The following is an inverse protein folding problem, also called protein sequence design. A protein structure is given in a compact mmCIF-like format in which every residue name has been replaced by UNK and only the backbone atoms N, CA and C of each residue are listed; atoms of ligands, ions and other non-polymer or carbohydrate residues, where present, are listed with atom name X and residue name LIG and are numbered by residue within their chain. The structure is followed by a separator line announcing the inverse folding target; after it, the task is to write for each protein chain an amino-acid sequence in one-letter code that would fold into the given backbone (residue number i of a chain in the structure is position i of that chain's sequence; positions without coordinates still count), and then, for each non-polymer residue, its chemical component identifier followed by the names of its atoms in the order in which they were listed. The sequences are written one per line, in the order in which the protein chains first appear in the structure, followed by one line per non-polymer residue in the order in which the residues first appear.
data_IF_719752755019
#
_entry.id   IF_719752755019
#
_cell.length_a   1.000
_cell.length_b   1.000
_cell.length_c   1.000
_cell.angle_alpha   90.00
_cell.angle_beta   90.00
_cell.angle_gamma   90.00
#
_symmetry.space_group_name_H-M   'P 1'
#
loop_
_entity.id
_entity.type
_entity.pdbx_description
1 polymer ?
#
# COMPACT_ATOMS: atom_id res chain seq x y z
N UNK A 1 -2.46 -5.78 50.31
CA UNK A 1 -3.05 -4.74 49.43
C UNK A 1 -2.40 -4.65 48.12
N UNK A 2 -3.32 -5.56 46.95
CA UNK A 2 -2.52 -6.12 46.02
C UNK A 2 -3.03 -4.69 44.62
N UNK A 3 -1.68 -4.17 44.07
CA UNK A 3 -2.00 -3.54 43.24
C UNK A 3 -2.20 -4.12 41.92
N UNK A 4 -3.72 -4.71 41.31
CA UNK A 4 -3.80 -4.62 40.09
C UNK A 4 -3.27 -4.29 39.00
N UNK A 5 -2.57 -4.62 38.37
CA UNK A 5 -1.81 -4.48 37.08
C UNK A 5 -2.93 -4.00 35.94
N UNK A 6 -2.90 -2.54 35.50
CA UNK A 6 -3.81 -2.08 34.50
C UNK A 6 -4.37 -2.61 33.29
N UNK A 7 -4.90 -3.41 32.91
CA UNK A 7 -5.04 -4.41 31.67
C UNK A 7 -4.79 -3.51 30.38
N UNK A 8 -3.91 -3.57 29.37
CA UNK A 8 -3.69 -2.91 27.93
C UNK A 8 -4.97 -2.33 27.31
N UNK A 9 -5.32 -1.52 27.32
CA UNK A 9 -5.89 -1.01 26.48
C UNK A 9 -6.09 -2.04 25.27
N UNK A 10 -7.03 -2.42 24.61
CA UNK A 10 -7.58 -3.21 24.23
C UNK A 10 -6.78 -2.13 22.96
N UNK A 11 -6.05 -2.68 22.02
CA UNK A 11 -5.95 -2.19 20.57
C UNK A 11 -7.11 -2.30 19.63
N UNK A 12 -7.58 -0.67 19.84
CA UNK A 12 -8.99 -0.73 18.65
C UNK A 12 -8.32 -1.51 17.20
N UNK A 13 -8.18 -2.46 16.55
CA UNK A 13 -8.18 -2.41 15.12
C UNK A 13 -9.13 -2.18 14.32
N UNK A 14 -8.43 -0.77 13.89
CA UNK A 14 -9.28 0.52 12.77
C UNK A 14 -9.85 -0.85 11.80
N UNK A 15 -11.28 -0.25 12.35
CA UNK A 15 -12.46 -1.46 11.50
C UNK A 15 -11.93 -1.17 9.86
N UNK A 16 -11.84 -2.16 9.23
CA UNK A 16 -11.87 -1.77 7.64
C UNK A 16 -12.98 -0.82 7.30
N UNK A 17 -12.99 0.16 7.11
CA UNK A 17 -14.17 0.94 6.52
C UNK A 17 -14.81 -0.11 5.42
N UNK A 18 -16.12 -0.35 5.60
CA UNK A 18 -16.12 -1.56 4.57
C UNK A 18 -16.57 -1.26 3.34
N UNK A 19 -16.45 -0.48 2.57
CA UNK A 19 -16.47 0.62 1.63
C UNK A 19 -16.26 -0.95 0.30
N UNK A 20 -16.87 -0.53 -0.58
CA UNK A 20 -16.64 -1.44 -2.02
C UNK A 20 -15.51 -1.15 -2.43
N UNK A 21 -14.86 -2.22 -3.58
CA UNK A 21 -13.68 -1.52 -3.79
C UNK A 21 -13.82 -0.43 -5.31
N UNK A 22 -14.88 -0.08 -5.44
CA UNK A 22 -15.57 1.14 -5.81
C UNK A 22 -15.18 2.57 -5.36
N UNK A 23 -16.13 2.15 -4.07
CA UNK A 23 -15.79 3.44 -3.65
C UNK A 23 -14.57 4.20 -2.76
N UNK A 24 -14.01 2.61 -2.61
CA UNK A 24 -12.43 2.91 -2.19
C UNK A 24 -11.43 3.86 -3.15
N UNK A 25 -11.44 3.30 -4.50
CA UNK A 25 -10.74 3.67 -5.94
C UNK A 25 -11.30 5.28 -5.69
N UNK A 26 -12.76 5.74 -5.87
CA UNK A 26 -12.94 6.99 -5.54
C UNK A 26 -12.82 7.48 -4.99
N UNK A 27 -12.77 6.96 -3.55
CA UNK A 27 -12.22 8.22 -2.35
C UNK A 27 -10.32 8.51 -2.78
N UNK A 28 -9.69 7.15 -3.17
CA UNK A 28 -8.34 7.80 -3.36
C UNK A 28 -7.88 9.08 -4.45
N UNK A 29 -9.17 8.82 -5.85
CA UNK A 29 -8.80 10.17 -7.00
C UNK A 29 -9.14 11.16 -6.12
N UNK A 30 -10.64 11.44 -5.47
CA UNK A 30 -11.25 12.47 -4.59
C UNK A 30 -10.25 13.06 -3.86
N UNK A 31 -10.14 12.49 -2.40
CA UNK A 31 -9.90 12.94 -1.23
C UNK A 31 -7.79 13.05 -1.05
N UNK A 32 -7.75 11.87 -2.11
CA UNK A 32 -5.61 12.40 -2.02
C UNK A 32 -4.95 12.36 -3.52
N UNK A 33 -6.14 12.93 -4.56
CA UNK A 33 -5.37 13.22 -5.57
C UNK A 33 -4.65 12.20 -5.82
N UNK A 34 -4.59 10.99 -5.93
CA UNK A 34 -3.89 9.81 -6.45
C UNK A 34 -4.68 8.93 -7.21
N UNK A 35 -3.74 8.92 -8.56
CA UNK A 35 -4.33 7.61 -9.89
C UNK A 35 -4.55 6.88 -9.03
N UNK A 36 -5.94 5.98 -9.82
CA UNK A 36 -5.95 5.16 -9.78
C UNK A 36 -6.09 3.49 -11.20
N UNK A 37 -6.12 2.45 -10.82
CA UNK A 37 -6.14 1.62 -12.17
C UNK A 37 -6.99 0.30 -11.79
N UNK A 38 -7.24 -0.36 -12.64
CA UNK A 38 -8.16 -1.58 -12.00
C UNK A 38 -6.59 -2.64 -12.04
N UNK A 39 -6.41 -3.25 -11.39
CA UNK A 39 -5.13 -4.54 -11.49
C UNK A 39 -6.11 -5.72 -12.23
N UNK A 40 -4.91 -6.84 -11.84
CA UNK A 40 -5.73 -8.09 -11.18
C UNK A 40 -6.66 -8.22 -10.04
N UNK A 41 -6.73 -9.37 -9.83
CA UNK A 41 -8.13 -9.76 -8.74
C UNK A 41 -7.63 -11.56 -8.22
N UNK A 42 -8.20 -11.52 -7.20
CA UNK A 42 -8.36 -13.32 -6.51
C UNK A 42 -9.55 -13.45 -7.44
N UNK A 43 -9.65 -14.84 -8.08
CA UNK A 43 -10.43 -15.89 -8.02
C UNK A 43 -10.62 -16.96 -7.35
N UNK A 44 -11.69 -17.10 -6.80
CA UNK A 44 -11.82 -18.60 -5.66
C UNK A 44 -12.20 -19.87 -6.50
N UNK A 45 -11.07 -20.64 -6.76
CA UNK A 45 -11.31 -21.81 -7.65
C UNK A 45 -11.37 -23.35 -6.84
N UNK A 46 -12.18 -23.75 -6.46
CA UNK A 46 -11.90 -25.28 -5.97
C UNK A 46 -11.11 -25.04 -4.66
N UNK A 47 -11.75 -23.96 -3.59
CA UNK A 47 -10.82 -23.37 -2.14
C UNK A 47 -9.57 -22.82 -2.27
N UNK A 48 -9.35 -23.15 -3.53
CA UNK A 48 -7.42 -22.11 -3.97
C UNK A 48 -8.25 -20.64 -4.51
N UNK A 49 -6.98 -19.87 -4.37
CA UNK A 49 -7.18 -18.50 -4.88
C UNK A 49 -6.28 -18.27 -5.63
N UNK A 50 -6.72 -18.07 -7.40
CA UNK A 50 -5.84 -17.57 -8.00
C UNK A 50 -6.25 -16.63 -8.70
N UNK A 51 -4.69 -15.85 -9.04
CA UNK A 51 -4.96 -14.53 -9.83
C UNK A 51 -5.23 -14.88 -11.08
N UNK A 52 -6.28 -13.42 -11.68
CA UNK A 52 -7.21 -13.67 -12.90
C UNK A 52 -6.55 -13.33 -13.94
N UNK A 53 -4.86 -13.18 -14.16
CA UNK A 53 -4.10 -13.64 -14.90
C UNK A 53 -4.04 -14.80 -15.40
N UNK A 54 -4.37 -15.69 -14.65
CA UNK A 54 -4.45 -16.72 -15.39
C UNK A 54 -2.95 -17.92 -14.97
N UNK A 55 -2.15 -17.23 -14.76
CA UNK A 55 -0.68 -17.63 -14.30
C UNK A 55 -0.75 -18.51 -13.16
N UNK A 56 -0.60 -19.85 -13.02
CA UNK A 56 -0.28 -20.57 -12.34
C UNK A 56 0.59 -20.30 -10.68
N UNK A 57 1.77 -19.60 -11.60
CA UNK A 57 3.17 -19.14 -10.65
C UNK A 57 3.14 -18.09 -10.63
N UNK A 58 1.70 -16.80 -10.72
CA UNK A 58 1.74 -15.59 -10.61
C UNK A 58 2.84 -15.07 -8.83
N UNK A 59 3.39 -14.39 -9.21
CA UNK A 59 4.42 -13.62 -8.17
C UNK A 59 3.68 -13.15 -7.67
N UNK A 60 3.12 -12.41 -7.57
CA UNK A 60 2.27 -11.20 -7.07
C UNK A 60 0.36 -11.42 -7.13
N UNK A 61 0.09 -12.33 -6.55
CA UNK A 61 -1.63 -12.99 -7.41
C UNK A 61 -2.68 -10.90 -6.77
N UNK A 62 -3.43 -11.06 -7.89
CA UNK A 62 -3.86 -10.05 -7.70
C UNK A 62 -3.45 -8.89 -7.39
N UNK A 63 -2.18 -8.04 -7.64
CA UNK A 63 -1.41 -7.26 -7.58
C UNK A 63 -0.36 -7.21 -8.50
N UNK A 64 -0.83 -7.16 -8.93
CA UNK A 64 -0.31 -6.65 -10.62
C UNK A 64 -1.10 -5.43 -11.47
N UNK A 65 -0.92 -4.98 -12.51
CA UNK A 65 -1.56 -4.82 -13.70
C UNK A 65 -2.03 -6.00 -14.93
N UNK A 66 -2.83 -5.82 -15.09
CA UNK A 66 -3.60 -6.84 -16.06
C UNK A 66 -2.96 -7.02 -17.48
N UNK A 67 -3.00 -5.76 -18.26
CA UNK A 67 -2.01 -4.89 -18.94
C UNK A 67 -0.74 -4.31 -18.97
N UNK A 68 -0.01 -4.57 -20.26
CA UNK A 68 1.01 -3.12 -20.00
C UNK A 68 0.62 -2.38 -20.53
N UNK A 69 -0.28 -1.55 -20.79
CA UNK A 69 -1.01 -0.26 -21.23
C UNK A 69 -1.93 0.80 -20.14
N UNK A 70 -1.33 0.04 -19.05
CA UNK A 70 -2.18 0.02 -17.84
C UNK A 70 -1.75 1.80 -17.35
N UNK A 71 -0.40 2.21 -17.80
CA UNK A 71 -0.18 3.34 -17.95
C UNK A 71 -1.39 4.78 -18.22
N UNK A 72 -1.91 4.30 -19.35
CA UNK A 72 -2.94 5.07 -19.79
C UNK A 72 -3.97 4.70 -19.34
N UNK A 73 -4.33 3.41 -18.48
CA UNK A 73 -5.81 3.91 -17.79
C UNK A 73 -5.60 4.33 -16.51
N UNK A 74 -4.56 4.74 -16.05
CA UNK A 74 -4.47 5.79 -14.66
C UNK A 74 -5.27 6.35 -14.18
N UNK A 75 -6.14 6.86 -13.58
CA UNK A 75 -7.06 7.69 -13.42
C UNK A 75 -6.59 9.12 -12.14
N UNK A 76 -6.58 9.96 -11.81
CA UNK A 76 -7.11 11.12 -10.77
C UNK A 76 -8.49 11.14 -10.78
N UNK A 77 -9.70 11.20 -11.68
CA UNK A 77 -10.96 11.57 -11.74
C UNK A 77 -11.68 10.36 -11.24
N UNK A 78 -12.68 10.81 -9.88
CA UNK A 78 -13.28 9.76 -9.37
C UNK A 78 -14.52 9.18 -10.61
N UNK A 79 -15.05 10.38 -11.38
CA UNK A 79 -16.43 10.13 -12.27
C UNK A 79 -15.69 8.32 -13.39
N UNK A 80 -14.07 8.33 -13.81
CA UNK A 80 -13.90 7.58 -14.64
C UNK A 80 -13.12 6.44 -13.50
N UNK A 81 -13.30 6.40 -12.42
CA UNK A 81 -12.66 5.60 -11.47
C UNK A 81 -14.27 4.80 -11.00
N UNK A 82 -15.16 5.51 -10.89
CA UNK A 82 -15.93 4.81 -10.54
C UNK A 82 -17.11 3.92 -11.43
N UNK A 83 -16.34 4.38 -13.17
CA UNK A 83 -16.80 3.47 -14.49
C UNK A 83 -16.12 2.35 -14.51
N UNK A 84 -14.73 2.82 -13.98
CA UNK A 84 -13.96 1.81 -14.44
C UNK A 84 -14.51 0.38 -12.83
N UNK A 85 -14.64 0.40 -11.71
CA UNK A 85 -14.91 -0.30 -11.15
C UNK A 85 -16.46 -0.86 -11.10
N UNK A 86 -17.14 -0.12 -11.80
CA UNK A 86 -18.73 -0.81 -12.66
C UNK A 86 -18.16 -2.02 -13.39
N UNK A 87 -17.52 -1.89 -14.08
CA UNK A 87 -17.25 -2.70 -15.26
C UNK A 87 -16.41 -3.96 -14.52
N UNK A 88 -15.42 -3.20 -13.41
CA UNK A 88 -15.00 -5.12 -12.90
C UNK A 88 -15.26 -4.29 -11.37
N UNK A 89 -15.78 -4.82 -10.69
CA UNK A 89 -15.86 -4.85 -9.03
C UNK A 89 -14.80 -5.63 -8.11
N UNK A 90 -14.75 -6.80 -8.80
CA UNK A 90 -13.19 -7.08 -8.31
C UNK A 90 -12.12 -7.10 -8.20
N UNK A 91 -11.70 -5.98 -9.20
CA UNK A 91 -10.38 -5.96 -9.39
C UNK A 91 -9.26 -5.06 -8.28
N UNK A 92 -8.34 -5.66 -7.82
CA UNK A 92 -7.55 -4.75 -6.92
C UNK A 92 -7.16 -3.39 -7.50
N UNK A 93 -7.19 -2.07 -6.35
CA UNK A 93 -6.97 -1.35 -6.69
C UNK A 93 -5.30 -0.39 -6.66
N UNK A 94 -4.57 -0.46 -8.07
CA UNK A 94 -3.32 -0.64 -7.96
C UNK A 94 -3.14 1.23 -8.01
N UNK A 95 -2.14 1.58 -7.68
CA UNK A 95 -1.60 2.80 -7.00
C UNK A 95 -0.28 3.10 -7.67
N UNK A 96 -0.31 3.90 -9.06
CA UNK A 96 1.14 4.41 -9.73
C UNK A 96 2.09 5.41 -8.71
N UNK A 97 2.77 5.05 -8.44
CA UNK A 97 4.37 5.59 -7.50
C UNK A 97 5.00 6.03 -8.13
N UNK A 98 5.63 6.82 -7.88
CA UNK A 98 6.45 8.00 -8.80
C UNK A 98 6.22 9.49 -9.47
N UNK A 99 4.21 9.54 -9.06
CA UNK A 99 3.30 10.29 -10.25
C UNK A 99 3.78 11.58 -8.26
N UNK A 100 2.27 11.08 -7.79
CA UNK A 100 1.77 11.99 -6.92
C UNK A 100 2.09 11.77 -5.28
N UNK A 101 3.24 10.54 -5.29
CA UNK A 101 3.27 9.67 -4.15
C UNK A 101 4.18 8.78 -4.70
N UNK A 102 5.31 8.75 -3.55
CA UNK A 102 6.18 7.53 -3.68
C UNK A 102 6.02 6.69 -2.33
N UNK A 103 5.95 5.51 -2.37
CA UNK A 103 6.31 4.40 -1.45
C UNK A 103 7.94 4.18 -0.64
N UNK A 104 8.23 4.33 0.56
CA UNK A 104 9.02 3.65 1.42
C UNK A 104 9.05 2.36 1.63
N UNK A 105 9.36 1.32 1.47
CA UNK A 105 8.91 -0.42 1.54
C UNK A 105 10.06 -0.88 2.06
N UNK A 106 9.79 -1.15 3.17
CA UNK A 106 10.57 -1.82 4.45
C UNK A 106 10.15 -3.23 5.12
N UNK A 107 10.90 -3.83 5.28
CA UNK A 107 10.56 -5.37 6.43
C UNK A 107 9.49 -5.37 7.39
N UNK A 108 8.75 -6.10 7.37
CA UNK A 108 7.41 -6.03 8.42
C UNK A 108 8.07 -5.05 9.97
N UNK A 109 9.01 -6.01 10.75
CA UNK A 109 9.66 -6.14 11.95
C UNK A 109 10.05 -4.38 12.05
N UNK A 110 10.57 -3.98 10.64
CA UNK A 110 11.71 -2.56 10.75
C UNK A 110 10.21 -1.33 10.66
N UNK A 111 9.26 -1.78 10.19
CA UNK A 111 8.35 -1.14 9.76
C UNK A 111 7.70 -0.59 11.24
N UNK A 112 7.10 -1.90 12.52
CA UNK A 112 6.36 -1.74 13.14
C UNK A 112 7.37 -0.68 14.34
N UNK A 113 8.29 -1.14 14.04
CA UNK A 113 9.63 -0.17 15.01
C UNK A 113 9.73 1.79 14.67
N UNK A 114 9.49 1.24 13.36
CA UNK A 114 9.46 2.87 12.80
C UNK A 114 8.46 3.63 13.62
N UNK A 115 6.92 3.02 12.95
CA UNK A 115 5.55 3.13 13.65
C UNK A 115 5.86 3.58 15.17
N UNK A 116 6.19 2.74 16.06
CA UNK A 116 6.64 2.88 17.42
C UNK A 116 7.43 4.38 17.95
N UNK A 117 8.56 4.49 17.28
CA UNK A 117 9.30 5.46 17.00
C UNK A 117 8.40 6.93 16.75
N UNK A 118 7.97 7.09 15.51
CA UNK A 118 6.96 8.07 15.14
C UNK A 118 5.97 8.53 16.20
N UNK A 119 5.41 7.70 16.81
CA UNK A 119 4.36 7.80 17.30
C UNK A 119 4.87 8.60 18.72
N UNK A 120 6.20 7.86 19.35
CA UNK A 120 7.00 8.44 20.67
C UNK A 120 7.61 9.43 19.92
N UNK A 121 7.41 10.44 19.08
CA UNK A 121 7.92 11.23 18.15
C UNK A 121 6.92 12.02 18.21
N UNK A 122 5.66 11.85 18.43
CA UNK A 122 4.14 12.68 18.23
C UNK A 122 4.18 12.91 16.75
N UNK A 123 5.07 12.08 15.50
CA UNK A 123 4.65 12.58 14.38
C UNK A 123 3.35 12.68 13.74
N UNK A 124 2.52 13.23 13.46
CA UNK A 124 1.53 12.64 11.99
C UNK A 124 2.06 11.77 11.07
N UNK A 125 1.24 10.68 11.45
CA UNK A 125 1.48 8.84 10.04
C UNK A 125 0.52 9.31 9.24
N UNK A 126 1.23 9.31 7.97
CA UNK A 126 0.68 9.23 6.58
C UNK A 126 0.15 7.80 6.74
N UNK A 127 -0.29 7.70 5.22
CA UNK A 127 -1.01 5.92 5.26
C UNK A 127 0.54 5.13 4.66
N UNK A 128 -0.27 4.28 5.92
CA UNK A 128 1.11 2.76 5.85
C UNK A 128 0.01 1.59 5.83
N UNK A 129 0.36 0.69 4.89
CA UNK A 129 0.21 -0.57 4.28
C UNK A 129 0.86 -2.09 4.59
N UNK A 130 0.35 -2.69 5.41
CA UNK A 130 1.19 -3.91 5.36
C UNK A 130 1.07 -4.66 4.17
N UNK A 131 1.60 -5.00 3.46
CA UNK A 131 1.32 -6.43 2.74
C UNK A 131 1.37 -7.72 2.86
N UNK A 132 1.03 -8.68 2.18
CA UNK A 132 0.84 -10.11 2.00
C UNK A 132 2.12 -10.74 2.16
N UNK A 133 3.46 -10.23 1.16
CA UNK A 133 4.69 -10.36 1.45
C UNK A 133 5.66 -9.79 2.57
N UNK A 134 4.65 -9.60 3.38
CA UNK A 134 5.31 -9.03 5.00
C UNK A 134 5.88 -8.03 5.01
N UNK A 135 5.59 -7.08 3.96
CA UNK A 135 6.50 -5.17 3.91
C UNK A 135 5.94 -4.25 4.18
N UNK A 136 6.33 -3.23 4.91
CA UNK A 136 5.08 -2.22 5.20
C UNK A 136 5.67 -0.96 4.14
N UNK A 137 4.75 -0.54 3.64
CA UNK A 137 4.81 0.39 2.68
C UNK A 137 4.44 2.43 3.32
N UNK A 138 5.49 2.41 3.66
CA UNK A 138 5.09 4.57 3.99
C UNK A 138 4.53 5.09 3.00
N UNK A 139 3.68 5.46 2.37
CA UNK A 139 3.21 6.62 1.48
C UNK A 139 4.08 7.84 1.96
N UNK A 140 4.91 8.62 0.68
CA UNK A 140 5.45 9.82 1.46
C UNK A 140 5.27 10.43 -0.22
N UNK A 141 5.70 12.03 -0.08
CA UNK A 141 5.73 13.43 -1.05
C UNK A 141 6.96 12.63 -2.55
N UNK A 142 6.64 12.89 -3.32
CA UNK A 142 7.27 12.10 -4.38
C UNK A 142 8.89 12.74 -4.75
N UNK A 143 9.56 11.93 -4.75
CA UNK A 143 11.38 12.00 -4.65
C UNK A 143 11.68 11.46 -3.96
N UNK A 144 11.39 10.52 -2.90
CA UNK A 144 12.21 9.73 -2.14
C UNK A 144 13.05 8.77 -2.68
N UNK A 145 12.83 8.16 -4.01
CA UNK A 145 13.64 7.55 -4.99
C UNK A 145 14.93 7.88 -4.43
N UNK A 146 15.39 9.38 -4.62
CA UNK A 146 16.12 10.27 -4.77
C UNK A 146 16.61 10.46 -3.56
N UNK A 147 15.99 10.60 -2.46
CA UNK A 147 16.20 11.72 -1.14
C UNK A 147 16.73 10.57 -0.29
N UNK A 148 16.20 9.03 -0.51
CA UNK A 148 16.47 7.81 0.63
C UNK A 148 17.63 7.26 0.45
N UNK A 149 17.96 6.74 -0.75
CA UNK A 149 19.42 6.51 -1.13
C UNK A 149 20.20 7.60 -0.80
N UNK A 150 20.24 8.73 -0.65
CA UNK A 150 21.50 9.70 0.00
C UNK A 150 20.90 9.65 1.09
N UNK A 151 19.85 9.78 2.22
CA UNK A 151 20.04 10.00 3.37
C UNK A 151 20.87 8.56 4.44
N UNK A 152 19.99 7.28 3.83
CA UNK A 152 21.28 6.15 3.85
C UNK A 152 22.57 6.25 4.01
N UNK A 153 23.42 6.52 2.67
CA UNK A 153 24.52 7.11 2.79
C UNK A 153 25.10 7.95 4.03
N UNK A 154 24.66 8.88 3.98
CA UNK A 154 24.82 10.03 5.09
C UNK A 154 24.96 9.28 6.26
N UNK A 155 24.08 8.44 6.78
CA UNK A 155 23.93 8.06 8.06
C UNK A 155 24.56 6.48 8.12
N UNK A 156 25.78 6.29 6.97
CA UNK A 156 26.77 5.13 6.88
C UNK A 156 26.81 4.02 6.33
N UNK A 157 25.55 3.87 5.93
CA UNK A 157 25.23 2.81 5.31
C UNK A 157 25.47 2.53 3.98
N UNK A 158 25.51 1.44 2.99
CA UNK A 158 25.39 1.28 1.71
C UNK A 158 23.43 1.13 1.82
N UNK A 159 23.31 1.54 0.38
CA UNK A 159 21.57 1.74 0.40
C UNK A 159 21.12 0.29 0.14
N UNK A 160 21.38 -0.70 -0.22
CA UNK A 160 21.33 -2.32 -0.30
C UNK A 160 21.50 -2.75 1.16
N UNK A 161 22.23 -2.30 2.08
CA UNK A 161 22.36 -2.98 3.49
C UNK A 161 21.19 -2.85 4.23
N UNK A 162 20.39 -2.75 4.28
CA UNK A 162 18.92 -2.15 5.17
C UNK A 162 17.34 -2.65 4.52
N UNK A 163 18.10 -3.30 3.40
CA UNK A 163 16.58 -4.14 3.06
C UNK A 163 15.59 -3.68 2.82
N UNK A 164 15.93 -2.10 2.51
CA UNK A 164 14.78 -1.12 2.37
C UNK A 164 14.95 -0.60 1.04
N UNK A 165 13.62 -0.46 0.14
CA UNK A 165 13.44 0.54 -1.06
C UNK A 165 13.29 1.31 -1.42
N UNK A 166 12.09 2.04 -2.40
CA UNK A 166 11.39 3.10 -2.83
C UNK A 166 10.95 2.47 -3.68
N UNK A 167 9.12 2.99 -4.06
CA UNK A 167 8.68 2.55 -4.88
C UNK A 167 8.39 3.80 -5.82
N UNK A 168 9.00 4.35 -6.35
CA UNK A 168 8.51 6.05 -6.89
C UNK A 168 8.84 6.13 -8.43
#
# INVERSE_FOLDING_TARGET
MEETIQAAEAVQIPQQRGTSLLETAVRYAEERHWDVFPGTWLVAADGVQRCSCGDPACAAPGAHPAREDWAAQATGSATVARRMWQKQPMASILLPTGRTFDAVDVPETAGFLALARMERMELTLGPVTLTPDRRMRFFVLPGAGVKVPDLVRRLGWAPRALDLGVRG
#
